data_IF_634761701044
#
_entry.id   IF_634761701044
#
_cell.length_a   1.000
_cell.length_b   1.000
_cell.length_c   1.000
_cell.angle_alpha   90.00
_cell.angle_beta   90.00
_cell.angle_gamma   90.00
#
_symmetry.space_group_name_H-M   'P 1'
#
loop_
_entity.id
_entity.type
_entity.pdbx_description
1 polymer ?
#
# COMPACT_ATOMS: atom_id res chain seq x y z
N UNK A 1 5.96 -15.57 24.03
CA UNK A 1 6.49 -14.25 24.61
C UNK A 1 6.42 -13.29 22.97
N UNK A 2 5.38 -12.60 22.77
CA UNK A 2 5.18 -11.77 21.61
C UNK A 2 4.92 -10.51 21.88
N UNK A 3 4.43 -10.14 23.31
CA UNK A 3 4.24 -8.86 23.49
C UNK A 3 5.42 -7.40 23.55
N UNK A 4 6.63 -8.09 23.98
CA UNK A 4 7.61 -7.36 23.80
C UNK A 4 7.80 -6.55 22.20
N UNK A 5 7.52 -7.34 21.51
CA UNK A 5 7.31 -7.50 19.84
C UNK A 5 6.25 -6.67 19.45
N UNK A 6 4.98 -6.84 19.85
CA UNK A 6 3.58 -6.32 19.97
C UNK A 6 3.56 -4.89 20.15
N UNK A 7 4.16 -4.04 21.42
CA UNK A 7 4.35 -3.21 22.09
C UNK A 7 5.01 -1.97 20.79
N UNK A 8 6.41 -2.80 20.54
CA UNK A 8 7.12 -2.14 19.83
C UNK A 8 6.60 -1.21 18.14
N UNK A 9 5.39 -2.72 18.02
CA UNK A 9 4.67 -1.84 16.53
C UNK A 9 3.65 -0.86 16.82
N UNK A 10 3.47 -0.04 18.04
CA UNK A 10 2.95 0.84 18.62
C UNK A 10 3.00 2.30 17.98
N UNK A 11 2.30 2.71 17.28
CA UNK A 11 2.39 3.82 16.69
C UNK A 11 2.66 5.35 17.68
N UNK A 12 3.70 5.82 17.58
CA UNK A 12 3.80 6.83 18.63
C UNK A 12 3.62 8.23 17.85
N UNK A 13 2.10 8.75 18.64
CA UNK A 13 1.34 9.64 18.24
C UNK A 13 1.58 11.44 19.28
N UNK A 14 1.63 12.36 18.31
CA UNK A 14 1.87 13.39 18.95
C UNK A 14 0.70 13.99 20.05
N UNK A 15 1.04 13.99 21.68
CA UNK A 15 -0.15 14.32 22.56
C UNK A 15 -0.71 15.55 22.24
N UNK A 16 0.33 16.87 22.16
CA UNK A 16 0.12 18.55 21.95
C UNK A 16 -0.90 18.32 20.33
N UNK A 17 -0.92 17.28 19.53
CA UNK A 17 -1.56 17.48 18.37
C UNK A 17 -3.24 16.77 18.44
N UNK A 18 -3.06 15.56 19.13
CA UNK A 18 -3.97 15.19 19.26
C UNK A 18 -5.00 14.94 20.36
N UNK A 19 -4.81 16.11 21.56
CA UNK A 19 -5.40 16.10 22.87
C UNK A 19 -6.60 17.21 22.24
N UNK A 20 -7.83 16.77 22.98
CA UNK A 20 -9.01 16.97 22.63
C UNK A 20 -9.79 16.95 21.55
N UNK A 21 -8.96 16.57 20.70
CA UNK A 21 -9.48 15.87 18.91
C UNK A 21 -10.47 14.42 19.47
N UNK A 22 -11.48 14.70 18.74
CA UNK A 22 -12.15 13.16 18.19
C UNK A 22 -11.26 12.27 17.31
N UNK A 23 -10.58 11.10 18.06
CA UNK A 23 -10.05 10.08 16.78
C UNK A 23 -10.71 9.04 16.33
N UNK A 24 -12.26 9.00 16.16
CA UNK A 24 -12.99 8.39 15.14
C UNK A 24 -13.98 9.32 14.02
N UNK A 25 -13.69 10.68 14.41
CA UNK A 25 -13.79 11.48 13.44
C UNK A 25 -12.99 11.26 11.97
N UNK A 26 -14.05 11.26 10.83
CA UNK A 26 -13.35 11.33 9.34
C UNK A 26 -12.78 13.19 9.40
N UNK A 27 -11.76 13.18 8.77
CA UNK A 27 -11.03 14.25 8.36
C UNK A 27 -10.22 14.78 7.50
N UNK A 28 -10.53 15.37 6.61
CA UNK A 28 -9.16 15.75 5.22
C UNK A 28 -8.08 16.97 6.28
N UNK A 29 -8.25 17.06 7.21
CA UNK A 29 -6.79 18.12 8.18
C UNK A 29 -5.72 17.04 7.91
N UNK A 30 -4.67 17.35 7.25
CA UNK A 30 -3.68 16.19 7.49
C UNK A 30 -3.25 16.07 8.87
N UNK A 31 -2.98 14.72 9.80
CA UNK A 31 -2.51 14.10 10.43
C UNK A 31 -0.92 14.60 10.69
N UNK A 32 -0.73 15.20 11.82
CA UNK A 32 0.89 15.34 11.96
C UNK A 32 1.79 13.96 12.62
N UNK A 33 2.21 13.77 12.24
CA UNK A 33 2.94 12.37 12.02
C UNK A 33 5.02 12.93 11.92
N UNK A 34 5.55 11.80 12.67
CA UNK A 34 7.17 11.87 12.55
C UNK A 34 7.77 11.04 11.00
N UNK A 35 7.13 10.47 10.57
CA UNK A 35 7.74 10.18 9.43
C UNK A 35 8.38 11.06 8.19
N UNK A 36 9.01 10.79 7.43
CA UNK A 36 9.73 11.11 6.25
C UNK A 36 8.70 11.97 5.56
N UNK A 37 7.47 11.43 5.54
CA UNK A 37 6.94 12.37 4.42
C UNK A 37 5.86 13.21 4.98
N UNK A 38 5.59 14.65 4.55
CA UNK A 38 4.03 15.28 5.10
C UNK A 38 3.44 15.35 4.11
N UNK A 39 2.14 14.97 4.27
CA UNK A 39 0.52 14.91 3.25
C UNK A 39 1.33 16.62 2.62
N UNK A 40 0.87 16.62 1.36
CA UNK A 40 1.21 17.43 0.36
C UNK A 40 -0.06 18.27 0.12
N UNK A 41 -0.69 17.28 -0.65
CA UNK A 41 -2.13 17.45 -0.71
C UNK A 41 -3.19 16.20 -1.16
N UNK A 42 -4.36 16.58 -1.00
CA UNK A 42 -5.21 15.29 -0.54
C UNK A 42 -6.40 15.76 -1.42
N UNK A 43 -7.12 15.03 -2.34
CA UNK A 43 -8.13 15.26 -2.96
C UNK A 43 -8.90 14.02 -2.92
N UNK A 44 -10.04 13.67 -2.72
CA UNK A 44 -11.32 13.02 -1.58
C UNK A 44 -11.41 12.01 -3.32
N UNK A 45 -11.62 10.34 -3.11
CA UNK A 45 -11.32 9.63 -4.29
C UNK A 45 -10.74 9.97 -5.59
N UNK A 46 -10.07 10.86 -5.81
CA UNK A 46 -9.10 11.27 -6.54
C UNK A 46 -7.21 11.02 -7.00
N UNK A 47 -7.14 11.59 -5.65
CA UNK A 47 -5.30 11.60 -5.55
C UNK A 47 -5.03 11.97 -4.40
N UNK A 48 -3.30 11.01 -3.53
CA UNK A 48 -3.16 12.26 -2.49
C UNK A 48 -1.32 12.16 -2.72
N UNK A 49 -1.16 12.96 -2.39
CA UNK A 49 0.42 13.45 -3.05
C UNK A 49 0.99 13.64 -1.39
N UNK A 50 2.70 12.94 -0.87
CA UNK A 50 3.00 13.17 -0.14
C UNK A 50 4.55 14.03 -0.39
N UNK A 51 5.39 14.90 0.30
CA UNK A 51 6.31 15.77 0.17
C UNK A 51 7.85 15.31 1.10
N UNK A 52 8.72 14.66 0.51
CA UNK A 52 9.58 14.55 1.61
C UNK A 52 10.04 15.81 2.63
N UNK A 53 9.61 15.44 4.04
CA UNK A 53 10.52 16.25 4.66
C UNK A 53 12.08 16.72 4.78
N UNK A 54 12.37 17.58 4.65
CA UNK A 54 14.55 17.78 4.45
C UNK A 54 14.88 17.76 6.05
N UNK A 55 13.49 18.08 6.77
CA UNK A 55 14.02 18.07 8.33
C UNK A 55 14.04 16.94 8.74
N UNK A 56 13.34 15.41 8.34
CA UNK A 56 13.31 14.29 9.06
C UNK A 56 14.68 13.65 9.96
N UNK A 57 13.49 13.87 10.93
CA UNK A 57 14.49 13.57 12.07
C UNK A 57 15.73 12.51 12.24
N UNK A 58 14.96 11.26 11.53
CA UNK A 58 15.67 10.27 11.24
C UNK A 58 16.50 9.68 9.72
N UNK A 59 16.62 10.52 9.11
CA UNK A 59 17.54 10.63 7.82
C UNK A 59 18.76 9.81 7.64
N UNK A 60 19.41 10.53 9.08
CA UNK A 60 20.69 9.64 8.95
C UNK A 60 20.97 8.79 9.97
N UNK A 61 19.93 7.89 10.42
CA UNK A 61 20.07 7.35 11.58
C UNK A 61 20.12 5.73 10.64
N UNK A 62 20.65 4.45 11.15
CA UNK A 62 20.97 3.49 10.58
C UNK A 62 19.60 2.73 9.73
N UNK A 63 18.32 3.09 10.32
CA UNK A 63 17.02 2.62 10.17
C UNK A 63 16.43 3.28 8.92
N UNK A 64 17.18 4.58 8.69
CA UNK A 64 16.09 5.71 7.57
C UNK A 64 17.31 5.72 6.12
N UNK A 65 18.67 5.35 6.21
CA UNK A 65 19.42 5.53 5.52
C UNK A 65 19.48 4.49 4.42
N UNK A 66 19.39 5.38 3.13
CA UNK A 66 19.31 4.65 1.49
C UNK A 66 17.61 4.57 1.56
N UNK A 67 16.55 4.59 2.38
CA UNK A 67 15.38 4.78 2.40
C UNK A 67 14.80 5.96 2.27
N UNK A 68 13.61 6.71 1.38
CA UNK A 68 12.70 7.49 1.44
C UNK A 68 13.15 8.37 0.02
N UNK A 69 13.59 8.05 -1.03
CA UNK A 69 14.74 8.58 -1.62
C UNK A 69 13.80 9.89 -3.00
N UNK A 70 12.39 9.60 -3.15
CA UNK A 70 11.60 10.76 -3.89
C UNK A 70 11.51 11.45 -2.92
N UNK A 71 11.18 13.17 -4.24
CA UNK A 71 11.16 14.51 -3.39
C UNK A 71 9.75 13.81 -3.14
N UNK A 72 8.56 13.57 -4.15
CA UNK A 72 7.24 13.39 -4.00
C UNK A 72 6.54 12.05 -4.21
N UNK A 73 5.88 11.80 -3.26
CA UNK A 73 5.36 10.58 -3.86
C UNK A 73 3.54 10.62 -3.97
N UNK A 74 3.27 10.54 -5.34
CA UNK A 74 2.10 10.69 -5.63
C UNK A 74 0.76 9.17 -5.87
N UNK A 75 -0.60 9.08 -5.21
CA UNK A 75 -1.20 7.70 -5.77
C UNK A 75 -1.94 8.42 -6.27
N UNK A 76 -2.66 7.46 -7.10
CA UNK A 76 -3.88 8.33 -7.67
C UNK A 76 -4.92 7.07 -7.89
N UNK A 77 -6.17 7.66 -7.70
CA UNK A 77 -7.29 6.40 -7.13
C UNK A 77 -8.23 6.79 -8.45
N UNK A 78 -8.26 4.82 -8.76
CA UNK A 78 -8.83 4.80 -10.35
C UNK A 78 -10.01 3.72 -9.56
N UNK A 79 -11.23 4.11 -10.38
CA UNK A 79 -12.32 2.83 -9.84
C UNK A 79 -12.10 1.48 -10.20
N UNK A 80 -11.48 1.17 -11.48
CA UNK A 80 -11.12 -0.02 -11.57
C UNK A 80 -9.75 -0.44 -12.46
N UNK A 81 -9.03 -1.44 -11.88
CA UNK A 81 -7.84 -1.85 -12.55
C UNK A 81 -7.38 -1.91 -13.76
N UNK A 82 -8.42 -2.12 -14.76
CA UNK A 82 -8.40 -1.70 -16.26
C UNK A 82 -8.03 -0.61 -16.57
N UNK A 83 -8.68 0.57 -16.02
CA UNK A 83 -8.40 1.82 -16.25
C UNK A 83 -6.85 2.41 -15.66
N UNK A 84 -7.00 1.89 -14.30
CA UNK A 84 -5.11 2.11 -13.78
C UNK A 84 -4.28 1.75 -14.79
N UNK A 85 -4.31 -0.22 -15.20
CA UNK A 85 -3.45 -0.52 -16.18
C UNK A 85 -3.41 0.64 -17.58
N UNK A 86 -4.55 1.26 -18.39
CA UNK A 86 -4.47 2.08 -19.13
C UNK A 86 -3.58 3.08 -19.28
N UNK A 87 -3.42 3.97 -18.23
CA UNK A 87 -2.75 5.34 -17.39
C UNK A 87 -1.59 4.65 -17.50
N UNK A 88 -1.28 3.76 -16.67
CA UNK A 88 0.18 3.18 -16.19
C UNK A 88 0.69 2.60 -17.52
N UNK A 89 0.04 2.26 -18.73
CA UNK A 89 0.73 2.38 -20.28
C UNK A 89 0.69 3.38 -20.96
N UNK A 90 -0.17 4.53 -20.43
CA UNK A 90 0.13 5.91 -20.96
C UNK A 90 1.37 6.85 -20.33
N UNK A 91 1.45 5.99 -19.45
CA UNK A 91 2.98 7.00 -18.70
C UNK A 91 2.57 8.39 -17.14
N UNK A 92 1.39 7.34 -17.08
CA UNK A 92 0.82 8.68 -15.77
C UNK A 92 1.48 7.74 -14.58
N UNK A 93 1.89 6.72 -14.57
CA UNK A 93 2.59 6.11 -12.75
C UNK A 93 3.69 5.42 -13.49
N UNK A 94 4.41 5.54 -12.75
CA UNK A 94 5.79 4.95 -12.99
C UNK A 94 5.64 3.21 -12.03
N UNK A 95 4.82 2.88 -11.29
CA UNK A 95 4.96 1.71 -10.91
C UNK A 95 3.21 0.92 -11.06
N UNK A 96 3.00 -0.21 -11.03
CA UNK A 96 1.84 -1.31 -10.99
C UNK A 96 1.91 -2.28 -10.89
N UNK A 97 1.25 -2.53 -9.56
CA UNK A 97 1.31 -3.99 -8.82
C UNK A 97 0.30 -4.62 -9.29
N UNK A 98 0.71 -5.60 -10.24
CA UNK A 98 -0.12 -7.08 -10.51
C UNK A 98 -1.08 -7.85 -10.40
N UNK A 99 -1.41 -8.33 -9.83
CA UNK A 99 -1.89 -9.03 -8.93
C UNK A 99 -3.28 -10.03 -9.66
N UNK A 100 -3.68 -9.72 -11.09
CA UNK A 100 -4.19 -10.86 -12.04
C UNK A 100 -3.68 -11.78 -12.95
N UNK A 101 -3.67 -12.62 -12.93
CA UNK A 101 -2.79 -13.65 -13.82
C UNK A 101 -3.33 -13.26 -15.33
N UNK A 102 -4.63 -12.97 -15.78
CA UNK A 102 -5.09 -12.37 -17.26
C UNK A 102 -4.66 -11.22 -17.29
N UNK A 103 -4.63 -10.63 -16.68
CA UNK A 103 -4.33 -8.99 -16.80
C UNK A 103 -2.45 -9.18 -16.78
N UNK A 104 -1.67 -10.12 -16.40
CA UNK A 104 -0.23 -10.21 -16.40
C UNK A 104 0.65 -11.07 -17.02
N UNK A 105 -0.95 -12.08 -18.25
CA UNK A 105 -0.49 -12.74 -18.94
C UNK A 105 -0.79 -12.04 -20.23
N UNK A 106 -1.57 -11.18 -20.69
CA UNK A 106 -2.03 -10.32 -22.37
C UNK A 106 -2.40 -8.95 -21.90
N UNK A 107 -2.17 -7.65 -20.71
CA UNK A 107 -2.53 -7.14 -20.61
C UNK A 107 -1.72 -5.70 -20.87
N UNK A 108 -0.21 -6.24 -20.66
CA UNK A 108 0.96 -5.19 -20.96
C UNK A 108 1.07 -5.17 -22.12
N UNK A 109 0.63 -5.71 -23.33
CA UNK A 109 1.32 -5.74 -24.68
C UNK A 109 1.24 -4.34 -24.94
N UNK A 110 1.81 -3.29 -25.54
CA UNK A 110 2.30 -2.53 -25.93
C UNK A 110 3.31 -1.53 -26.28
N UNK A 111 3.07 -0.32 -27.02
CA UNK A 111 4.69 0.29 -27.93
C UNK A 111 5.45 0.46 -26.46
N UNK A 112 5.01 1.02 -24.88
CA UNK A 112 6.09 1.13 -24.04
C UNK A 112 6.23 0.21 -23.81
N UNK A 113 5.71 -1.25 -23.89
CA UNK A 113 6.83 -2.32 -23.06
C UNK A 113 7.69 -2.43 -24.53
N UNK A 114 6.72 -2.79 -25.78
CA UNK A 114 8.07 -2.80 -26.85
C UNK A 114 9.26 -1.89 -27.07
N UNK A 115 9.33 -0.94 -26.74
CA UNK A 115 10.25 0.11 -26.96
C UNK A 115 11.01 0.36 -25.48
N UNK A 116 11.22 -0.10 -24.40
CA UNK A 116 11.43 -0.34 -23.35
C UNK A 116 11.27 0.71 -22.08
N UNK A 117 10.18 1.52 -22.24
CA UNK A 117 9.70 2.57 -21.29
C UNK A 117 9.53 2.00 -20.22
N UNK A 118 8.55 0.52 -20.18
CA UNK A 118 7.86 -0.28 -19.71
C UNK A 118 8.87 -1.26 -19.22
N UNK A 119 8.97 -1.89 -18.41
CA UNK A 119 9.47 -2.98 -17.75
C UNK A 119 8.47 -3.99 -16.78
N UNK A 120 8.25 -5.37 -17.09
CA UNK A 120 7.32 -6.12 -16.66
C UNK A 120 8.19 -6.96 -16.03
N UNK A 121 8.14 -7.20 -14.21
CA UNK A 121 9.45 -8.08 -14.03
C UNK A 121 8.15 -9.41 -12.71
N UNK A 122 8.83 -10.40 -12.46
CA UNK A 122 8.22 -11.30 -11.68
C UNK A 122 9.45 -11.57 -10.75
N UNK A 123 9.22 -11.12 -9.23
CA UNK A 123 10.01 -11.43 -8.23
C UNK A 123 9.72 -12.40 -6.88
N UNK A 124 10.80 -13.51 -6.61
CA UNK A 124 10.33 -14.19 -5.93
C UNK A 124 9.87 -14.09 -4.86
N UNK A 125 8.84 -14.26 -4.04
CA UNK A 125 8.38 -14.01 -2.86
C UNK A 125 8.53 -14.78 -1.82
N UNK A 126 9.44 -14.14 -1.17
CA UNK A 126 10.05 -14.89 0.29
C UNK A 126 9.28 -15.29 1.24
N UNK A 127 8.36 -15.39 1.27
CA UNK A 127 7.46 -15.97 2.63
C UNK A 127 6.12 -16.21 2.03
N UNK A 128 5.68 -17.45 2.85
CA UNK A 128 4.84 -18.80 2.25
C UNK A 128 3.59 -17.99 1.57
N UNK A 129 3.70 -18.77 0.45
CA UNK A 129 1.66 -18.55 -0.04
C UNK A 129 0.80 -18.45 0.88
N UNK A 130 -0.02 -17.21 1.09
CA UNK A 130 -1.38 -17.36 1.50
C UNK A 130 -2.47 -18.60 1.30
N UNK A 131 -2.92 -18.52 2.03
CA UNK A 131 -4.08 -19.73 2.22
C UNK A 131 -5.25 -19.25 1.51
N UNK A 132 -5.79 -19.46 0.46
CA UNK A 132 -7.30 -18.93 -0.20
C UNK A 132 -8.19 -20.00 -0.65
N UNK A 133 -9.14 -20.46 -0.13
CA UNK A 133 -10.39 -21.58 0.56
C UNK A 133 -11.19 -21.54 0.64
N UNK A 134 -12.20 -22.35 0.43
CA UNK A 134 -13.53 -22.33 1.05
C UNK A 134 -13.18 -22.92 2.78
N UNK A 135 -14.17 -22.19 3.25
CA UNK A 135 -13.83 -22.42 4.52
C UNK A 135 -15.35 -22.96 5.41
N UNK A 136 -15.29 -23.95 5.88
CA UNK A 136 -16.64 -24.58 6.03
C UNK A 136 -16.96 -24.31 7.46
N UNK A 137 -18.52 -23.69 7.12
CA UNK A 137 -18.64 -23.25 8.49
C UNK A 137 -19.26 -24.77 9.51
N UNK A 138 -18.43 -24.97 10.42
CA UNK A 138 -18.47 -26.32 11.23
C UNK A 138 -19.45 -26.10 12.09
N UNK A 139 -20.28 -25.12 12.65
CA UNK A 139 -21.42 -24.75 13.10
C UNK A 139 -22.88 -24.99 12.66
N UNK A 140 -22.95 -25.59 11.03
CA UNK A 140 -23.93 -26.37 10.69
C UNK A 140 -23.50 -27.82 10.43
N UNK A 141 -24.64 -28.44 10.85
CA UNK A 141 -25.05 -29.57 11.07
C UNK A 141 -24.55 -30.50 9.93
N UNK A 142 -24.50 -30.05 8.68
CA UNK A 142 -24.17 -30.30 7.11
C UNK A 142 -22.57 -30.77 7.42
N UNK A 143 -22.08 -30.03 7.60
CA UNK A 143 -20.24 -29.62 7.62
C UNK A 143 -19.37 -29.94 8.74
N UNK A 144 -20.31 -30.90 10.19
CA UNK A 144 -19.70 -31.14 11.61
C UNK A 144 -18.97 -32.60 11.24
N UNK A 145 -19.15 -33.44 9.98
CA UNK A 145 -18.62 -34.87 10.05
C UNK A 145 -17.66 -34.13 9.21
N UNK A 146 -16.10 -34.70 9.43
CA UNK A 146 -14.59 -34.46 8.50
C UNK A 146 -14.92 -35.10 7.43
N UNK A 147 -15.50 -36.17 7.05
CA UNK A 147 -16.12 -37.44 5.79
C UNK A 147 -16.72 -36.56 4.73
N UNK A 148 -17.09 -35.24 5.14
CA UNK A 148 -18.16 -34.57 4.18
C UNK A 148 -17.82 -33.40 4.21
N UNK A 149 -16.58 -32.80 4.43
CA UNK A 149 -15.99 -32.03 4.51
C UNK A 149 -14.69 -32.68 2.95
#
# INVERSE_FOLDING_TARGET
>A
RELPLVLAQLYVLPRHWWQGRDFNRSSMQPPLGSGPYRLEKAEAGRSVSYRRNPDWWARDLPVGRGLYNFERIRFDYYRDSGVALQAFKAGQADINVETSVKAWSSGYDSPALRDGRLRQESFPYPYPASLQGLVFNLRRPLFEDRRVR
#
